data_IF_111444201534
#
_entry.id   IF_111444201534
#
_cell.length_a   1.000
_cell.length_b   1.000
_cell.length_c   1.000
_cell.angle_alpha   90.00
_cell.angle_beta   90.00
_cell.angle_gamma   90.00
#
_symmetry.space_group_name_H-M   'P 1'
#
loop_
_entity.id
_entity.type
_entity.pdbx_description
1 polymer ?
#
# COMPACT_ATOMS: atom_id res chain seq x y z
N UNK A 1 -27.94 -26.11 -46.95
CA UNK A 1 -27.63 -25.32 -47.75
C UNK A 1 -26.83 -24.43 -47.76
N UNK A 2 -25.51 -24.31 -48.48
CA UNK A 2 -24.14 -23.72 -48.26
C UNK A 2 -24.18 -22.20 -48.31
N UNK A 3 -23.50 -21.86 -47.84
CA UNK A 3 -22.34 -20.58 -48.17
C UNK A 3 -21.68 -20.17 -47.08
N UNK A 4 -20.50 -20.14 -47.90
CA UNK A 4 -18.92 -20.26 -47.16
C UNK A 4 -18.95 -18.54 -47.73
N UNK A 5 -18.10 -17.89 -47.36
CA UNK A 5 -17.13 -16.74 -47.49
C UNK A 5 -16.04 -16.47 -46.91
N UNK A 6 -15.47 -15.95 -47.68
CA UNK A 6 -14.03 -15.83 -47.66
C UNK A 6 -13.53 -15.00 -47.07
N UNK A 7 -11.94 -15.31 -46.62
CA UNK A 7 -10.56 -14.73 -46.10
C UNK A 7 -10.44 -13.87 -47.27
N UNK A 8 -10.04 -12.46 -46.96
CA UNK A 8 -9.29 -11.65 -48.29
C UNK A 8 -8.24 -11.14 -47.52
N UNK A 9 -7.13 -12.10 -48.07
CA UNK A 9 -5.63 -11.37 -47.43
C UNK A 9 -4.96 -10.36 -48.31
N UNK A 10 -4.86 -9.24 -47.90
CA UNK A 10 -3.81 -7.99 -48.76
C UNK A 10 -2.38 -8.15 -48.60
N UNK A 11 -1.92 -8.34 -49.42
CA UNK A 11 -0.43 -8.38 -49.52
C UNK A 11 0.05 -6.96 -50.07
N UNK A 12 0.63 -5.88 -49.23
CA UNK A 12 0.98 -5.05 -49.75
C UNK A 12 2.63 -4.85 -50.42
N UNK A 13 3.17 -4.60 -51.34
CA UNK A 13 4.65 -4.81 -52.25
C UNK A 13 4.90 -3.58 -51.78
N UNK A 14 6.12 -3.69 -51.47
CA UNK A 14 7.10 -2.11 -51.49
C UNK A 14 8.58 -2.47 -52.25
N UNK A 15 7.93 -1.36 -53.28
CA UNK A 15 9.10 -1.03 -54.21
C UNK A 15 10.23 -0.37 -53.52
N UNK A 16 11.55 -1.50 -53.81
CA UNK A 16 12.67 -0.46 -53.54
C UNK A 16 13.45 0.54 -54.72
N UNK A 17 13.43 1.14 -54.74
CA UNK A 17 14.35 1.85 -55.82
C UNK A 17 15.45 2.59 -55.52
N UNK A 18 16.92 1.94 -55.85
CA UNK A 18 18.38 1.47 -55.76
C UNK A 18 18.39 2.94 -56.70
N UNK A 19 19.42 4.00 -55.98
CA UNK A 19 19.86 5.29 -56.50
C UNK A 19 21.25 5.11 -55.75
N UNK A 20 22.60 4.69 -56.92
CA UNK A 20 23.73 4.57 -57.15
C UNK A 20 24.32 5.95 -56.83
N UNK A 21 24.78 6.62 -55.73
CA UNK A 21 25.94 7.54 -55.62
C UNK A 21 27.31 7.42 -55.09
N UNK A 22 27.97 7.06 -55.74
CA UNK A 22 29.49 7.57 -55.05
C UNK A 22 30.08 8.94 -54.58
N UNK A 23 30.14 8.41 -53.51
CA UNK A 23 30.98 9.62 -52.40
C UNK A 23 31.54 9.32 -51.78
N UNK A 24 33.15 8.98 -51.80
CA UNK A 24 34.18 8.87 -50.47
C UNK A 24 33.74 9.98 -49.36
N UNK A 25 33.64 9.42 -48.34
CA UNK A 25 33.57 10.13 -47.03
C UNK A 25 33.87 9.38 -45.67
N UNK A 26 35.03 9.78 -45.01
CA UNK A 26 35.14 8.72 -43.91
C UNK A 26 34.16 8.25 -43.11
N UNK A 27 34.33 7.17 -42.39
CA UNK A 27 33.85 6.57 -41.12
C UNK A 27 33.61 7.04 -40.77
N UNK A 28 32.75 8.33 -39.54
CA UNK A 28 33.02 9.02 -38.38
C UNK A 28 32.44 7.67 -37.31
N UNK A 29 32.51 7.20 -36.45
CA UNK A 29 32.17 6.51 -35.33
C UNK A 29 30.92 6.73 -35.20
N UNK A 30 30.13 6.16 -35.37
CA UNK A 30 28.67 6.56 -34.22
C UNK A 30 28.78 5.64 -33.39
N UNK A 31 29.49 5.57 -32.29
CA UNK A 31 29.39 5.09 -31.32
C UNK A 31 29.06 6.80 -29.89
N UNK A 32 28.17 7.34 -30.42
CA UNK A 32 27.81 8.31 -29.46
C UNK A 32 26.66 7.56 -28.46
N UNK A 33 27.11 7.01 -27.35
CA UNK A 33 26.78 6.34 -26.23
C UNK A 33 26.16 8.05 -25.39
N UNK A 34 24.66 8.00 -26.00
CA UNK A 34 23.57 9.16 -25.38
C UNK A 34 24.47 9.46 -23.53
N UNK A 35 25.75 9.47 -23.03
CA UNK A 35 25.69 10.09 -21.77
C UNK A 35 24.12 10.92 -21.05
N UNK A 36 23.49 10.18 -21.17
CA UNK A 36 22.33 10.89 -20.05
C UNK A 36 22.78 11.32 -18.85
N UNK A 37 22.92 12.92 -18.64
CA UNK A 37 23.87 13.48 -17.36
C UNK A 37 22.65 13.21 -16.46
N UNK A 38 23.41 12.63 -15.41
CA UNK A 38 23.09 12.06 -14.16
C UNK A 38 22.76 13.20 -13.32
N UNK A 39 22.71 14.51 -13.79
CA UNK A 39 22.01 15.95 -13.35
C UNK A 39 20.72 15.66 -13.62
N UNK A 40 20.18 15.16 -14.92
CA UNK A 40 18.45 14.58 -14.84
C UNK A 40 17.61 14.03 -13.87
N UNK A 41 18.26 12.99 -13.36
CA UNK A 41 17.77 12.09 -12.54
C UNK A 41 18.53 12.14 -11.01
N UNK A 42 18.93 13.49 -10.75
CA UNK A 42 19.40 13.57 -9.41
C UNK A 42 18.12 14.30 -8.39
N UNK A 43 17.38 13.54 -6.97
CA UNK A 43 16.63 14.05 -6.68
C UNK A 43 17.30 14.81 -5.58
N UNK A 44 16.88 15.89 -5.46
CA UNK A 44 17.55 16.95 -4.49
C UNK A 44 17.29 16.60 -2.80
N UNK A 45 17.99 16.37 -2.27
CA UNK A 45 17.47 15.79 -0.62
C UNK A 45 16.64 17.37 0.41
N UNK A 46 15.63 16.92 0.41
CA UNK A 46 14.53 17.54 1.08
C UNK A 46 15.40 18.09 2.44
N UNK A 47 15.36 19.48 2.45
CA UNK A 47 16.34 20.02 3.81
C UNK A 47 15.30 20.05 5.12
N UNK A 48 15.97 20.30 6.07
CA UNK A 48 15.14 20.52 7.72
C UNK A 48 13.84 19.94 7.73
N UNK A 49 13.84 18.54 7.22
CA UNK A 49 13.09 17.48 7.99
C UNK A 49 12.70 16.99 9.20
N UNK A 50 12.03 16.78 9.97
CA UNK A 50 12.18 16.73 11.74
C UNK A 50 12.69 15.20 11.27
N UNK A 51 13.50 15.19 12.44
CA UNK A 51 14.34 13.76 12.90
C UNK A 51 13.26 12.77 12.95
N UNK A 52 11.88 12.87 13.55
CA UNK A 52 10.82 11.57 13.56
C UNK A 52 9.91 11.85 12.18
N UNK A 53 10.08 12.21 11.04
CA UNK A 53 10.04 12.10 9.59
C UNK A 53 9.70 10.83 9.31
N UNK A 54 8.59 9.88 9.19
CA UNK A 54 8.14 8.93 8.62
C UNK A 54 8.89 8.77 7.48
N UNK A 55 9.79 7.78 7.41
CA UNK A 55 10.19 7.22 5.65
C UNK A 55 10.25 5.70 5.81
N UNK A 56 8.67 5.03 4.80
CA UNK A 56 8.47 3.88 5.01
C UNK A 56 8.77 3.05 3.66
N UNK A 57 8.20 1.64 4.04
CA UNK A 57 8.37 0.95 2.87
C UNK A 57 7.83 -0.24 3.21
N UNK A 58 6.98 -0.77 2.68
CA UNK A 58 6.31 -2.02 2.08
C UNK A 58 7.21 -3.37 2.11
N UNK A 59 7.25 -4.47 3.00
CA UNK A 59 8.13 -5.44 3.11
C UNK A 59 7.28 -6.80 2.85
N UNK A 60 5.78 -6.89 2.86
CA UNK A 60 5.28 -7.94 2.89
C UNK A 60 5.45 -8.87 2.29
N UNK A 61 6.06 -9.40 1.14
CA UNK A 61 6.09 -9.85 0.30
C UNK A 61 7.41 -10.23 0.47
N UNK A 62 8.44 -9.88 1.51
CA UNK A 62 9.68 -10.32 1.57
C UNK A 62 10.12 -11.81 1.87
N UNK A 63 9.42 -12.11 2.43
CA UNK A 63 9.97 -13.73 3.53
C UNK A 63 8.99 -14.51 2.04
N UNK A 64 8.64 -14.36 1.34
CA UNK A 64 7.91 -15.00 -0.20
C UNK A 64 9.04 -14.85 -1.08
N UNK A 65 9.82 -14.17 -1.42
CA UNK A 65 10.53 -13.52 -2.17
C UNK A 65 12.03 -14.28 -1.60
N UNK A 66 12.62 -14.18 -0.51
CA UNK A 66 13.26 -14.72 -0.22
C UNK A 66 13.53 -16.14 0.43
N UNK A 67 12.21 -16.78 0.09
CA UNK A 67 12.01 -18.42 0.22
C UNK A 67 11.50 -18.84 -1.59
N UNK A 68 11.72 -17.94 -1.79
CA UNK A 68 11.77 -18.33 -3.74
C UNK A 68 13.12 -18.08 -4.30
N UNK A 69 14.31 -17.96 -3.38
CA UNK A 69 15.96 -17.38 -3.65
C UNK A 69 16.15 -16.09 -4.03
N UNK A 70 15.68 -15.24 -3.84
CA UNK A 70 15.72 -13.58 -3.87
C UNK A 70 16.90 -13.29 -2.32
N UNK A 71 17.91 -12.33 -3.01
CA UNK A 71 19.09 -11.75 -2.09
C UNK A 71 19.16 -10.72 -2.48
N UNK A 72 19.36 -9.79 -1.16
CA UNK A 72 19.64 -8.06 -1.49
C UNK A 72 21.27 -7.64 -1.27
N UNK A 73 21.32 -7.30 -1.84
CA UNK A 73 22.87 -6.38 -1.97
C UNK A 73 22.69 -4.59 -1.91
N UNK A 74 23.50 -4.20 -0.73
CA UNK A 74 24.12 -3.08 -0.94
C UNK A 74 24.29 -2.51 -1.85
N UNK A 75 24.92 -1.04 -1.99
CA UNK A 75 25.21 -0.36 -3.42
C UNK A 75 26.82 -0.52 -3.38
N UNK A 76 27.30 -1.22 -2.92
CA UNK A 76 28.86 -1.76 -2.62
C UNK A 76 28.74 -3.47 -3.11
N UNK A 77 27.83 -3.84 -3.90
CA UNK A 77 27.72 -5.61 -4.08
C UNK A 77 27.52 -6.95 -2.55
N UNK A 78 27.68 -6.24 -1.57
CA UNK A 78 27.72 -6.97 0.17
C UNK A 78 26.58 -7.30 -0.10
N UNK A 79 26.09 -8.41 0.19
CA UNK A 79 24.84 -9.17 0.45
C UNK A 79 24.84 -9.07 2.31
N UNK A 80 23.36 -8.61 1.87
CA UNK A 80 22.86 -8.37 3.16
C UNK A 80 21.65 -8.71 3.80
N UNK A 81 21.04 -8.86 4.80
CA UNK A 81 19.68 -8.00 5.00
C UNK A 81 18.46 -7.30 4.49
N UNK A 82 17.68 -7.17 3.94
CA UNK A 82 17.09 -6.35 3.41
C UNK A 82 16.73 -5.40 4.05
N UNK A 83 16.08 -5.51 5.55
CA UNK A 83 15.86 -4.38 6.68
C UNK A 83 17.06 -3.86 7.42
N UNK A 84 18.47 -4.60 6.99
CA UNK A 84 19.96 -4.25 7.51
C UNK A 84 20.23 -2.68 6.14
N UNK A 85 20.00 -3.26 4.71
CA UNK A 85 19.95 -2.38 3.74
C UNK A 85 19.05 -0.64 4.17
N UNK A 86 17.67 -1.45 4.48
CA UNK A 86 16.86 -0.20 4.24
C UNK A 86 17.20 1.04 5.59
N UNK A 87 17.19 -0.10 6.61
CA UNK A 87 18.00 0.74 7.79
C UNK A 87 18.98 1.83 7.99
N UNK A 88 19.75 1.39 6.89
CA UNK A 88 21.47 2.01 6.64
C UNK A 88 21.09 3.08 5.68
N UNK A 89 19.48 3.15 4.90
CA UNK A 89 18.97 4.29 4.02
C UNK A 89 18.63 4.82 4.26
N UNK A 90 18.24 5.24 5.43
CA UNK A 90 17.32 6.44 6.01
C UNK A 90 15.90 5.93 6.08
N UNK A 91 15.51 4.43 5.78
CA UNK A 91 14.00 4.06 6.30
C UNK A 91 13.65 3.75 7.76
N UNK A 92 13.06 4.11 8.45
CA UNK A 92 12.69 4.01 9.95
C UNK A 92 11.20 3.34 9.92
N UNK A 93 10.23 3.41 8.76
CA UNK A 93 9.48 2.09 9.21
C UNK A 93 9.38 1.02 7.87
N UNK A 94 8.87 0.70 8.96
CA UNK A 94 8.01 -0.93 7.79
C UNK A 94 6.52 -1.35 7.46
N UNK A 95 6.14 -1.34 6.32
CA UNK A 95 4.71 -1.56 6.59
C UNK A 95 4.45 -3.10 6.34
N UNK A 96 3.70 -3.69 6.92
CA UNK A 96 3.02 -4.62 6.52
C UNK A 96 1.79 -4.88 6.35
N UNK A 97 1.19 -5.36 5.47
CA UNK A 97 -0.33 -5.78 5.22
C UNK A 97 -0.41 -6.96 6.16
N UNK A 98 -1.75 -7.17 7.05
CA UNK A 98 -2.47 -8.62 7.27
C UNK A 98 -3.85 -8.60 6.83
N UNK A 99 -3.75 -9.88 6.23
CA UNK A 99 -5.24 -10.69 6.18
C UNK A 99 -5.73 -11.37 6.77
N UNK A 100 -6.98 -11.93 6.87
CA UNK A 100 -7.55 -12.31 8.17
C UNK A 100 -7.21 -14.09 7.98
N UNK A 101 -7.31 -15.05 6.96
CA UNK A 101 -7.09 -16.02 6.44
C UNK A 101 -7.12 -16.31 5.38
N UNK A 102 -5.71 -15.88 4.63
CA UNK A 102 -5.25 -16.00 2.84
C UNK A 102 -5.12 -16.95 2.66
N UNK A 103 -5.97 -18.40 3.17
CA UNK A 103 -5.38 -20.03 2.75
C UNK A 103 -7.13 -20.53 2.17
N UNK A 104 -7.01 -21.36 1.13
CA UNK A 104 -8.07 -21.37 0.92
C UNK A 104 -8.57 -23.63 1.91
N UNK A 105 -9.59 -23.90 1.50
CA UNK A 105 -9.84 -25.12 2.59
C UNK A 105 -8.86 -26.00 2.66
N UNK A 106 -7.99 -26.29 2.00
CA UNK A 106 -6.66 -27.07 1.72
C UNK A 106 -5.54 -26.27 2.31
N UNK A 107 -5.57 -25.48 2.91
CA UNK A 107 -4.38 -24.70 3.48
C UNK A 107 -3.72 -24.08 2.51
N UNK A 108 -3.67 -24.34 0.97
CA UNK A 108 -2.90 -23.35 -0.04
C UNK A 108 -3.37 -21.91 0.24
N UNK A 109 -2.21 -20.96 0.12
CA UNK A 109 -2.18 -19.91 -0.08
C UNK A 109 -2.65 -18.81 -1.34
N UNK A 110 -3.35 -17.98 -0.90
CA UNK A 110 -3.86 -17.47 -1.96
C UNK A 110 -2.52 -16.48 -2.97
N UNK A 111 -1.42 -16.58 -2.55
CA UNK A 111 -0.12 -15.79 -3.14
C UNK A 111 0.18 -14.41 -2.59
N UNK A 112 0.49 -13.51 -3.19
CA UNK A 112 0.74 -12.17 -2.86
C UNK A 112 1.63 -11.90 -1.50
N UNK A 113 2.50 -13.32 -0.94
CA UNK A 113 3.17 -13.22 0.18
C UNK A 113 2.42 -13.85 1.52
N UNK A 114 1.30 -13.88 1.42
CA UNK A 114 0.08 -14.84 1.88
C UNK A 114 0.30 -14.05 3.77
N UNK A 115 0.31 -12.70 3.44
CA UNK A 115 0.19 -11.87 4.35
C UNK A 115 -0.60 -12.04 5.89
N UNK A 116 -0.45 -12.98 6.41
CA UNK A 116 -1.19 -13.24 7.66
C UNK A 116 -0.10 -12.66 8.49
N UNK A 117 -0.75 -13.07 10.30
CA UNK A 117 -0.51 -12.17 11.13
C UNK A 117 1.09 -13.09 11.42
N UNK A 118 1.59 -14.45 11.03
CA UNK A 118 2.66 -15.18 11.25
C UNK A 118 3.78 -14.07 10.47
N UNK A 119 3.68 -13.45 9.69
CA UNK A 119 4.40 -13.11 7.81
C UNK A 119 4.40 -11.74 8.93
N UNK A 120 3.75 -11.01 9.37
CA UNK A 120 3.98 -9.67 10.26
C UNK A 120 4.78 -9.95 11.32
N UNK A 121 4.97 -10.91 11.75
CA UNK A 121 5.54 -11.26 12.99
C UNK A 121 7.43 -11.49 12.52
N UNK A 122 7.24 -12.14 11.83
CA UNK A 122 8.52 -12.23 11.17
C UNK A 122 8.90 -10.94 10.49
N UNK A 123 8.51 -10.48 9.67
CA UNK A 123 8.79 -9.01 9.53
C UNK A 123 9.18 -8.39 10.14
N UNK A 124 8.20 -7.94 11.52
CA UNK A 124 8.31 -7.24 12.49
C UNK A 124 9.30 -7.11 13.33
N UNK A 125 9.95 -8.84 13.62
CA UNK A 125 10.91 -9.17 14.10
C UNK A 125 12.30 -8.33 13.56
N UNK A 126 12.34 -8.96 12.42
CA UNK A 126 13.71 -8.28 11.90
C UNK A 126 13.97 -6.49 11.84
N UNK A 127 12.72 -5.87 11.29
CA UNK A 127 12.70 -4.85 11.20
C UNK A 127 12.62 -3.73 12.66
N UNK A 128 12.42 -4.55 13.28
CA UNK A 128 12.76 -3.79 15.36
C UNK A 128 14.21 -3.97 15.81
N UNK A 129 14.74 -5.66 14.88
CA UNK A 129 16.10 -5.67 15.00
C UNK A 129 17.47 -4.55 14.81
N UNK A 130 16.67 -3.81 13.87
CA UNK A 130 17.20 -3.19 13.04
C UNK A 130 17.33 -1.48 13.08
N UNK A 131 16.33 -1.14 13.84
CA UNK A 131 15.36 -0.45 14.67
C UNK A 131 14.25 0.42 13.99
N UNK A 132 14.00 0.14 13.08
CA UNK A 132 12.90 0.48 12.42
C UNK A 132 11.19 0.34 13.43
N UNK A 133 10.51 1.01 13.07
CA UNK A 133 8.90 0.74 13.59
C UNK A 133 7.99 0.19 12.46
N UNK A 134 7.29 -1.11 13.25
CA UNK A 134 6.23 -1.59 12.35
C UNK A 134 5.18 -0.42 11.89
N UNK A 135 4.75 -0.51 10.74
CA UNK A 135 2.93 -0.02 10.47
C UNK A 135 2.10 -1.06 9.93
N UNK A 136 1.53 -1.47 10.78
CA UNK A 136 1.07 -2.91 10.53
C UNK A 136 -0.94 -2.13 10.22
N UNK A 137 -1.02 -2.78 8.71
CA UNK A 137 -1.81 -2.62 7.85
C UNK A 137 -2.78 -3.70 7.91
N UNK A 138 -4.05 -3.33 8.53
CA UNK A 138 -4.99 -4.54 8.65
C UNK A 138 -6.00 -4.17 7.06
N UNK A 139 -6.20 -5.35 6.41
CA UNK A 139 -7.23 -5.12 5.35
C UNK A 139 -8.62 -5.64 5.93
N UNK A 140 -8.83 -6.42 7.02
CA UNK A 140 -9.96 -7.04 7.37
C UNK A 140 -10.87 -7.46 6.37
N UNK A 141 -10.22 -8.58 5.51
CA UNK A 141 -10.35 -9.24 4.73
C UNK A 141 -9.91 -10.36 4.23
N UNK A 142 -9.69 -11.81 3.56
CA UNK A 142 -9.30 -12.86 3.32
C UNK A 142 -7.97 -12.42 2.75
N UNK A 143 -7.83 -11.78 1.96
CA UNK A 143 -6.82 -11.50 1.00
C UNK A 143 -7.36 -9.34 0.28
N UNK A 144 -6.64 -8.80 -0.70
CA UNK A 144 -6.50 -7.50 -1.08
C UNK A 144 -8.10 -6.64 -1.27
N UNK A 145 -7.73 -5.83 0.21
CA UNK A 145 -8.90 -4.77 -0.02
C UNK A 145 -8.19 -3.86 -0.79
N UNK A 146 -9.22 -3.37 -1.37
CA UNK A 146 -9.12 -1.96 -2.03
C UNK A 146 -10.57 -1.28 -2.64
N UNK A 147 -10.45 -0.27 -2.88
CA UNK A 147 -11.81 0.36 -3.31
C UNK A 147 -12.79 -0.23 -3.82
N UNK A 148 -13.10 -1.14 -4.75
CA UNK A 148 -13.77 -1.73 -5.37
C UNK A 148 -14.05 -3.49 -5.06
N UNK A 149 -12.84 -3.92 -3.86
CA UNK A 149 -12.96 -4.67 -3.39
C UNK A 149 -12.85 -4.97 -2.00
N UNK A 150 -14.13 -4.93 -0.84
CA UNK A 150 -13.90 -4.82 0.62
C UNK A 150 -14.71 -5.70 1.22
N UNK A 151 -14.31 -6.83 0.74
CA UNK A 151 -14.69 -8.69 1.13
C UNK A 151 -14.62 -8.33 2.45
N UNK A 152 -15.82 -9.19 3.14
CA UNK A 152 -16.05 -9.76 4.52
C UNK A 152 -15.00 -10.75 4.81
N UNK A 153 -14.20 -10.99 5.91
CA UNK A 153 -13.72 -12.24 6.04
C UNK A 153 -14.89 -13.35 6.31
N UNK A 154 -14.10 -14.65 5.54
CA UNK A 154 -14.78 -15.87 5.29
C UNK A 154 -15.40 -16.33 7.03
N UNK A 155 -14.47 -15.90 7.73
CA UNK A 155 -14.81 -16.06 9.36
C UNK A 155 -16.26 -15.51 9.80
N UNK A 156 -16.67 -14.34 9.04
CA UNK A 156 -17.45 -13.00 9.73
C UNK A 156 -18.46 -13.37 8.74
N UNK A 157 -18.42 -14.05 7.96
CA UNK A 157 -19.58 -13.55 6.82
C UNK A 157 -21.24 -13.61 7.17
N UNK A 158 -21.17 -14.16 8.03
CA UNK A 158 -22.97 -14.40 8.58
C UNK A 158 -23.02 -13.39 9.32
N UNK A 159 -22.35 -12.43 9.76
CA UNK A 159 -22.43 -11.72 11.16
C UNK A 159 -22.79 -10.43 10.95
N UNK A 160 -24.11 -10.02 12.14
CA UNK A 160 -24.64 -8.59 11.64
C UNK A 160 -23.13 -7.79 12.42
N UNK A 161 -23.55 -6.02 12.37
CA UNK A 161 -22.89 -5.22 12.12
C UNK A 161 -22.10 -5.18 14.05
N UNK A 162 -22.79 -5.54 15.10
CA UNK A 162 -22.11 -5.43 16.56
C UNK A 162 -21.35 -6.66 16.44
N UNK A 163 -21.90 -8.10 15.78
CA UNK A 163 -20.93 -9.43 15.84
C UNK A 163 -19.40 -9.16 15.16
N UNK A 164 -19.35 -8.47 13.82
CA UNK A 164 -18.20 -7.98 12.86
C UNK A 164 -17.56 -6.80 13.47
N UNK A 165 -18.17 -5.99 14.42
CA UNK A 165 -17.18 -4.91 15.62
C UNK A 165 -16.76 -5.60 16.33
N UNK A 166 -17.38 -6.26 17.42
CA UNK A 166 -16.43 -7.49 18.41
C UNK A 166 -15.35 -8.19 17.98
N UNK A 167 -15.92 -8.99 16.86
CA UNK A 167 -14.77 -9.77 15.94
C UNK A 167 -13.63 -9.70 15.26
N UNK A 168 -13.58 -7.85 14.75
CA UNK A 168 -13.00 -7.19 14.17
C UNK A 168 -12.22 -6.73 15.68
N UNK A 169 -12.47 -6.17 16.56
CA UNK A 169 -11.73 -5.50 17.85
C UNK A 169 -11.15 -6.81 18.25
N UNK A 170 -11.63 -7.61 18.24
CA UNK A 170 -10.79 -9.21 18.97
C UNK A 170 -9.39 -9.65 18.12
N UNK A 171 -9.98 -9.47 16.86
CA UNK A 171 -9.14 -10.00 15.69
C UNK A 171 -8.09 -8.88 16.17
N UNK A 172 -7.87 -7.68 16.12
CA UNK A 172 -6.45 -6.72 16.06
C UNK A 172 -5.99 -6.78 17.29
N UNK A 173 -6.51 -7.23 18.23
CA UNK A 173 -6.35 -7.08 19.88
C UNK A 173 -5.51 -8.44 19.80
N UNK A 174 -5.70 -9.66 19.63
CA UNK A 174 -4.76 -10.57 19.35
C UNK A 174 -3.46 -10.96 18.71
N UNK A 175 -4.09 -10.13 17.66
CA UNK A 175 -2.68 -9.84 16.00
C UNK A 175 -1.86 -8.74 17.10
N UNK A 176 -2.04 -7.37 17.40
CA UNK A 176 -1.06 -6.44 17.83
C UNK A 176 -0.88 -7.48 19.25
N UNK A 177 -1.34 -7.92 20.16
CA UNK A 177 -0.53 -8.64 21.49
C UNK A 177 0.59 -9.60 21.17
N UNK A 178 0.31 -10.39 19.90
CA UNK A 178 1.02 -11.42 19.29
C UNK A 178 2.50 -10.62 18.83
N UNK A 179 2.00 -9.67 17.98
CA UNK A 179 3.63 -8.28 18.03
C UNK A 179 4.26 -8.25 19.06
N UNK A 180 3.29 -7.60 20.02
CA UNK A 180 3.83 -6.72 21.11
C UNK A 180 4.82 -8.28 21.93
N UNK A 181 4.40 -9.56 22.18
CA UNK A 181 4.96 -10.72 23.09
C UNK A 181 6.02 -11.16 21.94
N UNK A 182 6.01 -10.79 20.51
CA UNK A 182 7.27 -11.25 19.96
C UNK A 182 8.60 -9.71 19.99
N UNK A 183 7.94 -8.77 20.98
CA UNK A 183 8.98 -7.98 20.70
C UNK A 183 9.11 -7.06 19.83
N UNK A 184 8.38 -6.58 18.88
CA UNK A 184 8.15 -6.00 17.44
C UNK A 184 7.53 -4.32 18.58
N UNK A 185 8.63 -3.48 17.41
CA UNK A 185 8.22 -2.40 18.19
C UNK A 185 6.66 -1.49 16.87
N UNK A 186 5.88 -1.50 17.20
CA UNK A 186 4.58 -1.24 16.97
C UNK A 186 4.73 -0.17 16.71
N UNK A 187 4.73 0.99 15.83
CA UNK A 187 4.64 2.51 15.70
C UNK A 187 3.52 3.46 14.93
N UNK A 188 2.46 2.18 14.02
CA UNK A 188 1.27 2.49 13.69
C UNK A 188 0.66 1.58 13.13
N UNK A 189 -1.14 1.49 13.47
CA UNK A 189 -1.78 0.60 12.91
C UNK A 189 -3.05 1.58 11.85
N UNK A 190 -2.90 0.81 10.93
CA UNK A 190 -3.40 1.35 9.72
C UNK A 190 -5.13 0.18 10.04
N UNK A 191 -6.14 1.14 10.09
CA UNK A 191 -7.10 0.64 10.07
C UNK A 191 -8.15 0.58 8.71
N UNK A 192 -8.32 -0.49 8.40
CA UNK A 192 -8.54 -0.69 6.68
C UNK A 192 -7.41 -0.45 5.83
N UNK A 193 -7.81 -0.60 4.26
CA UNK A 193 -6.85 -0.55 3.35
C UNK A 193 -7.82 -0.05 2.14
N UNK A 194 -7.72 1.10 1.89
CA UNK A 194 -8.43 2.18 0.50
C UNK A 194 -9.68 1.78 1.12
N UNK A 195 -10.84 2.53 2.18
CA UNK A 195 -11.82 2.25 2.53
C UNK A 195 -12.57 3.62 2.31
N UNK A 196 -12.86 3.39 0.76
CA UNK A 196 -13.42 4.89 0.37
C UNK A 196 -15.04 4.79 0.13
N UNK A 197 -15.62 3.89 1.39
CA UNK A 197 -16.71 4.34 1.42
C UNK A 197 -17.25 2.82 1.33
N UNK A 198 -16.19 1.70 1.67
CA UNK A 198 -16.72 0.42 2.34
C UNK A 198 -15.83 0.10 2.83
N UNK A 199 -16.04 -0.85 4.39
CA UNK A 199 -14.88 -1.87 4.96
C UNK A 199 -15.85 -3.20 5.03
N UNK A 200 -14.61 -4.34 5.26
CA UNK A 200 -15.47 -5.23 5.92
C UNK A 200 -16.83 -5.93 5.60
N UNK A 201 -16.71 -5.70 4.25
CA UNK A 201 -18.48 -5.61 3.45
C UNK A 201 -19.57 -4.74 3.88
N UNK A 202 -19.33 -3.97 4.61
CA UNK A 202 -19.96 -2.69 4.72
C UNK A 202 -19.87 -1.62 3.96
N UNK A 203 -20.95 -1.07 3.23
CA UNK A 203 -21.15 0.21 2.55
C UNK A 203 -21.73 1.51 2.84
N UNK A 204 -20.94 2.99 2.55
CA UNK A 204 -21.72 3.67 2.40
C UNK A 204 -22.87 3.96 1.46
N UNK A 205 -23.62 2.93 0.52
CA UNK A 205 -24.76 3.03 -0.05
C UNK A 205 -25.47 2.03 0.39
N UNK A 206 -25.49 1.45 1.63
CA UNK A 206 -26.57 0.46 2.43
C UNK A 206 -27.21 1.20 3.26
N UNK A 207 -27.84 0.47 4.35
CA UNK A 207 -29.21 1.70 5.09
C UNK A 207 -27.57 1.53 6.46
N UNK A 208 -27.80 2.60 6.89
CA UNK A 208 -27.06 3.29 8.16
C UNK A 208 -25.38 3.08 7.39
N UNK A 209 -24.87 3.35 6.17
CA UNK A 209 -23.70 4.01 5.61
C UNK A 209 -22.59 3.74 6.40
N UNK A 210 -22.39 4.95 6.50
CA UNK A 210 -21.18 5.39 7.41
C UNK A 210 -20.89 5.33 8.76
N UNK A 211 -22.50 5.21 9.18
CA UNK A 211 -22.15 4.98 10.67
C UNK A 211 -21.92 3.43 10.85
N UNK A 212 -22.19 2.08 9.89
CA UNK A 212 -21.78 0.83 10.03
C UNK A 212 -19.93 1.01 10.19
N UNK A 213 -19.58 1.72 8.71
CA UNK A 213 -18.18 1.77 8.69
C UNK A 213 -16.84 2.41 9.81
N UNK A 214 -17.84 3.33 10.59
CA UNK A 214 -16.78 3.99 11.23
C UNK A 214 -17.11 3.14 12.85
N UNK A 215 -18.30 2.81 12.97
CA UNK A 215 -18.52 1.88 14.09
C UNK A 215 -17.01 0.12 14.11
N UNK A 216 -16.90 0.19 12.65
CA UNK A 216 -15.88 -1.00 12.20
C UNK A 216 -14.46 -0.24 13.02
N UNK A 217 -14.57 0.88 12.37
CA UNK A 217 -13.03 1.83 12.24
C UNK A 217 -12.79 1.70 13.82
N UNK A 218 -13.86 2.24 15.02
CA UNK A 218 -13.98 2.86 15.92
C UNK A 218 -13.20 1.34 16.97
N UNK A 219 -13.91 0.03 16.23
CA UNK A 219 -13.50 -1.33 16.62
C UNK A 219 -12.16 -1.31 16.67
N UNK A 220 -11.65 -1.47 15.97
CA UNK A 220 -10.17 -1.44 15.38
C UNK A 220 -9.59 -0.62 16.70
N UNK A 221 -9.89 1.10 16.26
CA UNK A 221 -9.26 2.01 16.95
C UNK A 221 -8.93 1.84 18.31
N UNK A 222 -10.17 1.30 19.15
CA UNK A 222 -10.36 0.55 20.46
C UNK A 222 -9.16 -0.31 21.44
N UNK A 223 -8.96 -1.53 19.99
CA UNK A 223 -7.79 -2.25 20.05
C UNK A 223 -6.54 -1.99 20.17
N UNK A 224 -6.33 -0.96 19.19
CA UNK A 224 -5.09 0.25 19.01
C UNK A 224 -4.78 0.38 20.09
N UNK A 225 -5.92 1.51 20.61
CA UNK A 225 -5.27 2.08 21.94
C UNK A 225 -5.25 1.28 23.46
N UNK A 226 -5.73 -0.20 23.25
CA UNK A 226 -5.67 -0.35 24.87
C UNK A 226 -4.16 -1.80 24.64
N UNK A 227 -4.06 -1.97 23.15
CA UNK A 227 -2.92 -2.69 23.25
C UNK A 227 -1.54 -2.25 22.91
N UNK A 228 -1.37 -0.50 22.14
CA UNK A 228 0.00 -0.42 21.87
C UNK A 228 -0.64 1.33 21.45
N UNK A 229 -0.71 2.20 23.04
CA UNK A 229 -1.42 3.46 23.02
C UNK A 229 -0.81 4.12 22.67
N UNK A 230 1.03 4.06 22.66
CA UNK A 230 1.70 5.11 21.81
C UNK A 230 1.67 4.84 20.35
N UNK A 231 1.20 3.67 19.84
CA UNK A 231 1.27 3.81 18.35
C UNK A 231 0.16 4.80 17.82
N UNK A 232 0.44 5.09 16.37
CA UNK A 232 -0.73 6.12 15.75
C UNK A 232 -1.48 5.05 14.92
N UNK A 233 -2.83 5.91 15.20
CA UNK A 233 -3.86 4.67 14.47
C UNK A 233 -3.97 5.92 13.17
N UNK A 234 -3.64 5.39 11.59
CA UNK A 234 -3.90 5.33 10.49
C UNK A 234 -5.38 4.74 9.92
N UNK A 235 -6.45 5.86 8.56
CA UNK A 235 -7.29 5.20 8.31
C UNK A 235 -6.76 6.07 6.79
N UNK A 236 -7.13 4.69 6.08
CA UNK A 236 -6.40 4.93 4.83
C UNK A 236 -7.39 4.92 3.49
N UNK A 237 -7.35 6.09 2.65
CA UNK A 237 -8.29 6.25 1.69
C UNK A 237 -7.07 6.19 0.08
N UNK A 238 -8.11 6.48 -0.38
CA UNK A 238 -7.68 6.03 -2.37
C UNK A 238 -8.27 6.76 -3.04
N UNK A 239 -7.61 7.46 -4.44
CA UNK A 239 -8.33 8.90 -5.26
C UNK A 239 -8.14 9.73 -4.69
N UNK A 240 -6.92 10.03 -4.43
CA UNK A 240 -6.94 11.85 -4.13
C UNK A 240 -7.26 12.58 -5.20
N UNK A 241 -7.11 12.34 -6.42
CA UNK A 241 -7.91 13.11 -7.42
C UNK A 241 -9.36 13.58 -7.38
N UNK A 242 -9.98 13.01 -6.49
CA UNK A 242 -11.52 13.18 -6.04
C UNK A 242 -11.67 13.71 -4.80
N UNK A 243 -11.05 15.53 -4.91
CA UNK A 243 -11.43 16.35 -3.91
C UNK A 243 -12.17 16.36 -2.76
N UNK A 244 -13.87 16.03 -3.64
CA UNK A 244 -15.10 16.19 -3.19
C UNK A 244 -15.26 14.89 -1.93
N UNK A 245 -14.52 13.10 -2.40
CA UNK A 245 -14.52 12.17 -2.08
C UNK A 245 -13.73 12.46 -0.77
N UNK A 246 -12.39 13.02 -0.50
CA UNK A 246 -11.81 12.87 0.23
C UNK A 246 -12.50 13.91 1.10
N UNK A 247 -12.93 15.31 0.55
CA UNK A 247 -13.43 16.22 2.08
C UNK A 247 -15.14 15.69 2.41
N UNK A 248 -15.59 14.98 1.77
CA UNK A 248 -16.39 13.80 2.42
C UNK A 248 -15.83 12.57 3.10
N UNK A 249 -14.65 12.40 2.91
CA UNK A 249 -14.46 11.28 4.10
C UNK A 249 -13.68 11.92 5.39
N UNK A 250 -13.25 13.27 4.95
CA UNK A 250 -12.60 13.23 6.80
C UNK A 250 -14.25 14.11 7.50
N UNK A 251 -15.29 14.58 6.44
CA UNK A 251 -16.55 14.65 7.03
C UNK A 251 -17.10 14.03 7.83
N UNK A 252 -17.37 12.75 7.19
CA UNK A 252 -17.89 11.53 8.18
C UNK A 252 -16.90 10.67 9.08
N UNK A 253 -15.78 11.03 9.31
CA UNK A 253 -14.70 10.79 10.15
C UNK A 253 -14.62 11.47 11.29
N UNK A 254 -14.93 12.67 11.29
CA UNK A 254 -14.96 13.60 11.90
C UNK A 254 -16.58 13.62 12.65
N UNK A 255 -17.47 13.59 11.82
CA UNK A 255 -19.08 13.73 12.20
C UNK A 255 -19.25 12.21 13.23
N UNK A 256 -19.03 11.17 12.84
CA UNK A 256 -19.10 9.93 13.52
C UNK A 256 -17.62 9.53 14.71
N UNK A 257 -17.14 10.44 14.66
CA UNK A 257 -16.25 10.82 15.62
C UNK A 257 -14.79 9.85 16.16
N UNK A 258 -14.49 9.09 15.13
CA UNK A 258 -13.46 8.08 14.70
C UNK A 258 -11.89 8.62 15.40
N UNK A 259 -11.75 7.59 16.21
CA UNK A 259 -10.49 8.05 16.98
C UNK A 259 -9.12 7.18 15.90
N UNK A 260 -8.96 8.37 15.10
CA UNK A 260 -7.83 8.34 14.57
C UNK A 260 -6.49 9.42 14.63
N UNK A 261 -5.21 9.11 14.17
CA UNK A 261 -4.46 10.01 14.05
C UNK A 261 -3.75 10.95 12.84
N UNK A 262 -4.06 9.41 12.04
CA UNK A 262 -3.19 10.31 10.72
C UNK A 262 -4.40 9.47 9.35
N UNK A 263 -4.42 11.07 8.67
CA UNK A 263 -5.40 10.93 7.01
C UNK A 263 -4.42 10.10 6.31
N UNK A 264 -4.45 8.56 5.76
CA UNK A 264 -3.55 7.86 4.77
C UNK A 264 -3.84 8.32 3.80
N UNK A 265 -3.46 8.59 2.77
CA UNK A 265 -3.50 8.55 1.32
C UNK A 265 -3.02 7.44 0.41
N UNK A 266 -3.55 6.59 -0.53
CA UNK A 266 -2.38 5.83 -1.88
C UNK A 266 -2.36 6.94 -2.48
N UNK A 267 -0.73 7.03 -3.39
CA UNK A 267 -0.86 7.72 -4.55
C UNK A 267 -0.04 7.25 -5.77
N UNK A 268 -0.22 7.23 -6.70
CA UNK A 268 -0.06 6.40 -7.96
C UNK A 268 0.11 7.51 -9.34
N UNK A 269 1.05 8.36 -9.14
CA UNK A 269 1.30 9.53 -10.41
C UNK A 269 -0.06 8.71 -11.47
N UNK A 270 0.36 7.84 -12.56
CA UNK A 270 -0.50 7.38 -13.48
C UNK A 270 -2.16 7.67 -13.35
N UNK A 271 -2.53 7.65 -11.92
CA UNK A 271 -4.18 7.48 -11.81
C UNK A 271 -4.74 8.80 -11.10
N UNK A 272 -4.00 9.05 -10.07
CA UNK A 272 -4.27 9.40 -8.82
C UNK A 272 -4.11 11.47 -8.96
N UNK A 273 -3.74 11.83 -10.17
CA UNK A 273 -3.35 13.14 -10.12
C UNK A 273 -2.16 13.65 -10.25
N UNK A 274 -1.97 15.06 -10.52
CA UNK A 274 -0.57 15.52 -9.77
C UNK A 274 -0.55 15.34 -8.39
N UNK A 275 1.22 15.87 -8.28
CA UNK A 275 1.44 16.39 -6.77
C UNK A 275 0.87 17.41 -6.05
N UNK A 276 0.87 18.51 -7.14
CA UNK A 276 -0.20 19.70 -6.56
C UNK A 276 -1.64 19.77 -6.22
N UNK A 277 -2.65 18.49 -6.76
CA UNK A 277 -3.80 18.17 -6.39
C UNK A 277 -3.44 17.50 -5.06
N UNK A 278 -2.04 16.28 -4.94
CA UNK A 278 -2.60 15.42 -3.77
C UNK A 278 -1.98 16.20 -2.09
N UNK A 279 -1.35 17.48 -2.52
CA UNK A 279 -0.85 18.23 -1.72
C UNK A 279 -1.67 19.46 -1.15
N UNK A 280 -2.69 20.01 -1.89
CA UNK A 280 -3.83 20.28 -1.89
C UNK A 280 -4.86 19.72 -1.46
N UNK A 281 -5.09 18.70 -1.03
CA UNK A 281 -6.53 17.83 -1.03
C UNK A 281 -5.80 17.67 0.35
N UNK A 282 -4.52 16.89 0.49
CA UNK A 282 -4.49 16.83 2.17
C UNK A 282 -4.03 17.89 3.23
N UNK A 283 -3.39 18.85 2.59
CA UNK A 283 -3.31 20.09 3.16
C UNK A 283 -4.73 20.59 3.72
N UNK A 284 -5.76 20.02 3.30
CA UNK A 284 -7.25 20.93 3.30
C UNK A 284 -7.35 19.74 4.40
N UNK A 285 -7.25 18.50 4.56
CA UNK A 285 -7.55 17.81 5.26
C UNK A 285 -7.25 17.87 6.85
N UNK A 286 -5.61 18.02 6.63
CA UNK A 286 -4.77 18.62 7.77
C UNK A 286 -5.20 20.02 8.72
N UNK A 287 -5.56 20.75 7.68
CA UNK A 287 -6.17 22.26 8.37
C UNK A 287 -7.77 22.37 8.83
N UNK A 288 -8.18 21.30 8.41
CA UNK A 288 -9.90 21.33 8.61
C UNK A 288 -9.74 20.07 9.90
N UNK A 289 -9.26 19.30 10.57
CA UNK A 289 -9.21 17.95 11.02
C UNK A 289 -8.48 18.17 12.18
N UNK A 290 -7.11 19.08 12.07
CA UNK A 290 -6.23 18.61 13.06
C UNK A 290 -5.59 17.93 13.12
N UNK A 291 -5.33 16.69 12.08
CA UNK A 291 -4.79 15.08 11.90
C UNK A 291 -3.48 15.60 11.16
N UNK A 292 -2.68 14.37 11.27
CA UNK A 292 -1.70 14.33 10.40
C UNK A 292 -1.94 13.65 9.12
N UNK A 293 -1.31 13.93 8.36
CA UNK A 293 -1.11 13.09 7.10
C UNK A 293 -0.37 12.08 6.40
N UNK A 294 -0.35 11.19 5.44
CA UNK A 294 0.47 10.08 4.82
C UNK A 294 0.07 9.90 3.73
N UNK A 295 1.27 9.81 2.92
CA UNK A 295 1.07 8.75 1.69
C UNK A 295 1.63 7.61 1.57
N UNK A 296 0.89 6.73 1.14
CA UNK A 296 0.93 5.46 1.13
C UNK A 296 1.46 4.60 0.25
#
# INVERSE_FOLDING_TARGET
MRKNRAIRTIAGVLAATLLTGCGAGESENMNQESKVSSDTLYVQKVENLPEDFIMGMDASCVPALEKGGVKYFDFDGTEKDVYEILSQNGINYIRVRIWNDPYDANGNGYGGGNCDIDNAVEIGKRATQYGMKLLVNFHYSDFWADPGKQMTPKAWKNMGIEEKCEALYQYTKESLQKLKDAGVDVGMVQIGNETNGAMCGEKSSDLGGWARITQLMNAGSKAVREICPDALIAIHFANPENADSYASYGKNLDYYQVDYDVFASSYYPYWHGTLENLSQVLSKIAETYGKKVMVD
#
